data_IF_603698362840
#
_entry.id   IF_603698362840
#
_cell.length_a   1.000
_cell.length_b   1.000
_cell.length_c   1.000
_cell.angle_alpha   90.00
_cell.angle_beta   90.00
_cell.angle_gamma   90.00
#
_symmetry.space_group_name_H-M   'P 1'
#
loop_
_entity.id
_entity.type
_entity.pdbx_description
1 polymer ?
#
# COMPACT_ATOMS: atom_id res chain seq x y z
N UNK A 1 9.77 -37.98 -2.30
CA UNK A 1 10.84 -37.49 -1.33
C UNK A 1 11.55 -36.00 -1.81
N UNK A 2 12.86 -36.32 -3.01
CA UNK A 2 13.31 -36.05 -3.78
C UNK A 2 12.90 -34.28 -4.25
N UNK A 3 11.66 -34.68 -4.71
CA UNK A 3 10.83 -33.14 -5.43
C UNK A 3 10.45 -32.32 -3.97
N UNK A 4 9.97 -32.99 -3.43
CA UNK A 4 9.77 -31.93 -1.92
C UNK A 4 10.58 -31.61 -1.57
N UNK A 5 12.37 -32.36 -1.41
CA UNK A 5 13.31 -31.64 -0.80
C UNK A 5 13.70 -30.33 -1.66
N UNK A 6 13.50 -30.40 -3.11
CA UNK A 6 14.03 -29.70 -3.82
C UNK A 6 12.85 -28.52 -3.55
N UNK A 7 11.40 -28.35 -3.72
CA UNK A 7 10.84 -27.34 -3.10
C UNK A 7 10.69 -26.45 -2.43
N UNK A 8 11.44 -27.52 -1.31
CA UNK A 8 11.76 -26.54 0.07
C UNK A 8 12.95 -25.94 -0.10
N UNK A 9 14.00 -26.14 -0.62
CA UNK A 9 15.41 -25.62 -0.59
C UNK A 9 14.95 -24.19 -1.91
N UNK A 10 14.22 -24.47 -2.42
CA UNK A 10 13.87 -23.49 -3.96
C UNK A 10 12.96 -22.53 -2.43
N UNK A 11 12.11 -22.96 -1.65
CA UNK A 11 11.40 -21.89 -0.55
C UNK A 11 12.26 -21.26 -0.39
N UNK A 12 13.50 -21.99 0.06
CA UNK A 12 14.26 -21.60 1.47
C UNK A 12 15.34 -20.25 0.64
N UNK A 13 15.58 -20.48 -0.56
CA UNK A 13 16.56 -19.81 -1.11
C UNK A 13 15.37 -18.09 -1.78
N UNK A 14 14.68 -18.77 -1.37
CA UNK A 14 13.53 -17.12 -1.65
C UNK A 14 13.64 -16.22 -0.49
N UNK A 15 12.78 -17.39 0.70
CA UNK A 15 13.09 -16.47 1.84
C UNK A 15 14.62 -15.67 2.26
N UNK A 16 15.53 -16.38 1.84
CA UNK A 16 16.42 -15.54 2.14
C UNK A 16 16.77 -14.25 1.76
N UNK A 17 16.75 -14.29 0.18
CA UNK A 17 16.45 -12.81 -0.72
C UNK A 17 15.10 -11.77 -0.33
N UNK A 18 14.68 -12.10 0.51
CA UNK A 18 13.05 -11.74 1.01
C UNK A 18 14.05 -10.91 2.63
N UNK A 19 14.53 -9.97 1.99
CA UNK A 19 15.28 -8.83 3.02
C UNK A 19 14.17 -8.19 3.75
N UNK A 20 14.44 -8.44 5.30
CA UNK A 20 13.59 -7.96 6.13
C UNK A 20 13.60 -6.66 5.82
N UNK A 21 13.26 -6.02 4.58
CA UNK A 21 13.29 -4.35 4.74
C UNK A 21 12.60 -3.39 5.85
N UNK A 22 12.25 -3.97 6.36
CA UNK A 22 11.20 -3.45 7.60
C UNK A 22 12.03 -2.91 8.75
N UNK A 23 13.74 -3.58 8.49
CA UNK A 23 14.60 -2.75 9.62
C UNK A 23 15.40 -1.92 8.72
N UNK A 24 15.62 -2.27 7.94
CA UNK A 24 16.51 -1.55 6.93
C UNK A 24 16.24 -0.27 6.33
N UNK A 25 14.68 -0.73 5.82
CA UNK A 25 14.51 0.91 5.01
C UNK A 25 13.85 1.94 6.48
N UNK A 26 13.65 1.46 7.68
CA UNK A 26 13.59 2.48 8.69
C UNK A 26 14.79 3.19 9.20
N UNK A 27 15.77 1.94 9.91
CA UNK A 27 17.42 2.46 9.76
C UNK A 27 17.35 3.67 8.60
N UNK A 28 17.45 4.03 7.15
CA UNK A 28 18.03 4.47 6.55
C UNK A 28 17.10 6.03 6.98
N UNK A 29 15.54 5.50 6.72
CA UNK A 29 15.00 7.08 7.07
C UNK A 29 15.09 7.87 8.23
N UNK A 30 15.31 6.70 8.90
CA UNK A 30 15.89 7.77 10.42
C UNK A 30 17.27 8.19 10.80
N UNK A 31 17.76 7.86 9.65
CA UNK A 31 19.17 8.69 9.42
C UNK A 31 19.41 10.28 8.96
N UNK A 32 20.44 10.73 9.76
CA UNK A 32 20.64 12.42 9.32
C UNK A 32 20.26 12.24 7.50
N UNK A 33 20.92 11.57 6.60
CA UNK A 33 21.44 11.88 5.29
C UNK A 33 19.69 11.04 4.77
N UNK A 34 19.08 10.48 5.60
CA UNK A 34 17.65 9.75 4.84
C UNK A 34 16.37 10.50 5.29
N UNK A 35 16.80 11.45 6.63
CA UNK A 35 15.62 12.73 6.60
C UNK A 35 14.69 13.15 5.14
N UNK A 36 15.43 13.64 3.94
CA UNK A 36 15.44 13.83 2.65
C UNK A 36 14.39 12.87 1.63
N UNK A 37 14.86 11.41 1.97
CA UNK A 37 13.77 10.04 1.52
C UNK A 37 12.66 9.99 2.31
N UNK A 38 12.99 10.54 3.96
CA UNK A 38 11.75 9.79 4.80
C UNK A 38 10.88 11.16 4.74
N UNK A 39 11.02 12.19 3.83
CA UNK A 39 9.91 13.24 3.86
C UNK A 39 9.24 12.47 2.74
N UNK A 40 9.43 12.14 1.44
CA UNK A 40 9.47 12.04 0.06
C UNK A 40 8.51 10.55 0.21
N UNK A 41 8.73 9.67 1.03
CA UNK A 41 7.66 8.43 1.69
C UNK A 41 6.62 9.04 2.11
N UNK A 42 6.57 9.84 3.32
CA UNK A 42 5.35 10.46 3.82
C UNK A 42 4.52 11.02 2.77
N UNK A 43 4.61 11.67 2.02
CA UNK A 43 4.37 12.40 0.55
C UNK A 43 3.47 11.44 -0.14
N UNK A 44 4.31 10.24 -0.52
CA UNK A 44 4.04 8.83 -1.22
C UNK A 44 2.65 8.18 -0.28
N UNK A 45 3.03 8.02 0.74
CA UNK A 45 1.73 7.53 1.84
C UNK A 45 0.61 8.44 1.99
N UNK A 46 0.94 9.87 2.07
CA UNK A 46 -0.61 10.61 1.91
C UNK A 46 -1.59 10.92 0.67
N UNK A 47 -0.46 10.74 -0.60
CA UNK A 47 -0.69 10.65 -1.81
C UNK A 47 -1.58 9.12 -2.09
N UNK A 48 -1.14 8.23 -1.69
CA UNK A 48 -1.74 6.22 -1.80
C UNK A 48 -2.90 6.72 -0.55
N UNK A 49 -2.81 7.40 0.42
CA UNK A 49 -4.22 7.32 1.31
C UNK A 49 -5.29 8.52 0.60
N UNK A 50 -4.90 9.18 -0.46
CA UNK A 50 -5.85 10.18 -0.45
C UNK A 50 -6.82 9.33 -1.69
N UNK A 51 -6.07 8.22 -2.28
CA UNK A 51 -7.02 7.33 -3.38
C UNK A 51 -8.39 6.50 -2.52
N UNK A 52 -8.33 6.32 -1.63
CA UNK A 52 -9.58 5.25 -0.88
C UNK A 52 -10.86 6.27 -0.58
N UNK A 53 -10.35 7.66 -0.15
CA UNK A 53 -10.90 8.58 0.04
C UNK A 53 -11.96 9.21 -0.67
N UNK A 54 -11.02 9.60 -1.73
CA UNK A 54 -11.63 10.34 -3.19
C UNK A 54 -12.53 8.96 -3.70
N UNK A 55 -12.27 7.75 -3.88
CA UNK A 55 -13.32 6.74 -4.34
C UNK A 55 -14.63 6.92 -3.76
N UNK A 56 -14.50 6.67 -2.31
CA UNK A 56 -15.59 6.32 -0.95
C UNK A 56 -16.31 7.82 -1.37
N UNK A 57 -15.89 8.94 -1.55
CA UNK A 57 -16.12 10.46 -1.76
C UNK A 57 -17.22 10.02 -3.08
N UNK A 58 -16.56 9.64 -3.96
CA UNK A 58 -17.23 9.99 -5.60
C UNK A 58 -18.50 8.69 -5.57
N UNK A 59 -18.31 7.79 -4.79
CA UNK A 59 -19.67 5.96 -4.62
C UNK A 59 -20.40 7.35 -3.87
N UNK A 60 -20.01 8.16 -2.97
CA UNK A 60 -21.39 8.43 -2.19
C UNK A 60 -22.27 9.31 -2.78
N UNK A 61 -21.19 10.00 -3.55
CA UNK A 61 -21.93 11.41 -4.14
C UNK A 61 -22.73 10.66 -5.43
N UNK A 62 -22.45 9.71 -6.23
CA UNK A 62 -22.90 9.22 -7.56
C UNK A 62 -24.40 8.32 -6.62
N UNK A 63 -24.13 7.69 -5.66
CA UNK A 63 -25.48 7.11 -5.01
C UNK A 63 -26.72 8.70 -4.53
N UNK A 64 -25.75 9.48 -3.95
CA UNK A 64 -26.98 10.42 -3.43
C UNK A 64 -27.35 11.02 -4.62
N UNK A 65 -27.19 11.34 -5.42
CA UNK A 65 -27.40 12.38 -6.91
C UNK A 65 -28.47 10.97 -7.36
N UNK A 66 -27.78 9.83 -8.04
CA UNK A 66 -28.94 8.59 -9.02
C UNK A 66 -30.31 8.41 -7.74
N UNK A 67 -30.02 8.42 -6.14
CA UNK A 67 -30.95 7.69 -5.32
C UNK A 67 -32.22 8.86 -4.99
N UNK A 68 -31.35 9.76 -4.32
CA UNK A 68 -31.60 10.47 -3.32
C UNK A 68 -32.18 12.29 -3.91
N UNK A 69 -31.07 12.53 -4.61
CA UNK A 69 -31.69 13.88 -5.88
C UNK A 69 -32.65 13.62 -6.42
N UNK A 70 -32.52 12.11 -7.28
CA UNK A 70 -33.58 12.17 -8.71
C UNK A 70 -34.94 11.59 -7.98
N UNK A 71 -35.36 11.28 -6.66
CA UNK A 71 -36.42 11.32 -6.36
C UNK A 71 -37.37 12.08 -6.11
N UNK A 72 -36.81 13.37 -6.09
CA UNK A 72 -37.63 14.65 -5.90
C UNK A 72 -38.62 15.24 -7.04
N UNK A 73 -38.45 14.41 -8.32
CA UNK A 73 -39.43 14.76 -9.28
C UNK A 73 -40.57 13.40 -9.60
N UNK A 74 -41.42 13.50 -8.58
CA UNK A 74 -42.88 13.15 -8.75
C UNK A 74 -43.13 13.11 -7.33
#
# INVERSE_FOLDING_TARGET
MKRNLLFLLFSFVFFLQTNAQCAMCRAVLESEEGQVTAVGVNDGIMYLMAVPYILVAGIAFAIYWQFIRGKKTI
#
